data_IF_934158259602
#
_entry.id   IF_934158259602
#
_cell.length_a   1.000
_cell.length_b   1.000
_cell.length_c   1.000
_cell.angle_alpha   90.00
_cell.angle_beta   90.00
_cell.angle_gamma   90.00
#
_symmetry.space_group_name_H-M   'P 1'
#
loop_
_entity.id
_entity.type
_entity.pdbx_description
1 polymer ?
#
# COMPACT_ATOMS: atom_id res chain seq x y z
N UNK A 1 -8.53 -24.00 -0.70
CA UNK A 1 -7.21 -23.61 -1.51
C UNK A 1 -7.09 -24.58 -2.84
N UNK A 2 -6.42 -24.02 -4.00
CA UNK A 2 -5.77 -24.29 -5.06
C UNK A 2 -5.20 -23.83 -5.87
N UNK A 3 -3.98 -25.05 -5.87
CA UNK A 3 -2.56 -24.83 -6.66
C UNK A 3 -2.02 -25.46 -5.35
N UNK A 4 -0.24 -25.31 -6.51
CA UNK A 4 0.61 -25.83 -5.72
C UNK A 4 1.34 -25.32 -4.28
N UNK A 5 1.15 -25.75 -3.27
CA UNK A 5 1.46 -25.58 -2.20
C UNK A 5 0.22 -24.32 -1.33
N UNK A 6 -0.67 -24.12 -2.36
CA UNK A 6 -1.98 -22.95 -1.76
C UNK A 6 -2.43 -23.50 -0.18
N UNK A 7 -2.77 -22.73 0.62
CA UNK A 7 -3.04 -22.69 2.17
C UNK A 7 -2.43 -24.30 2.51
N UNK A 8 -1.33 -24.12 2.43
CA UNK A 8 -0.05 -25.36 2.92
C UNK A 8 -0.38 -25.57 4.38
N UNK A 9 0.12 -24.63 5.30
CA UNK A 9 0.21 -24.35 6.46
C UNK A 9 -0.94 -22.89 7.03
N UNK A 10 -1.55 -23.97 8.00
CA UNK A 10 -2.86 -22.68 9.04
C UNK A 10 -3.50 -21.54 7.98
N UNK A 11 -4.80 -22.51 7.22
CA UNK A 11 -5.66 -21.76 6.48
C UNK A 11 -6.46 -21.52 7.40
N UNK A 12 -7.18 -20.22 8.09
CA UNK A 12 -8.02 -20.01 8.34
C UNK A 12 -9.78 -20.32 7.99
N UNK A 13 -10.44 -20.39 8.67
CA UNK A 13 -11.77 -20.79 8.12
C UNK A 13 -12.61 -19.42 7.16
N UNK A 14 -13.43 -20.24 6.46
CA UNK A 14 -13.67 -19.61 5.34
C UNK A 14 -12.61 -18.98 4.75
N UNK A 15 -11.16 -19.15 4.74
CA UNK A 15 -10.27 -18.44 3.74
C UNK A 15 -9.95 -19.01 2.25
N UNK A 16 -10.04 -18.38 1.48
CA UNK A 16 -9.71 -18.74 0.31
C UNK A 16 -8.19 -18.50 -0.30
N UNK A 17 -7.81 -19.94 -0.79
CA UNK A 17 -6.29 -19.45 -1.72
C UNK A 17 -6.04 -20.00 -3.19
N UNK A 18 -6.10 -19.25 -3.44
CA UNK A 18 -5.47 -19.62 -5.15
C UNK A 18 -4.46 -19.28 -6.03
N UNK A 19 -3.57 -20.51 -6.51
CA UNK A 19 -2.23 -20.17 -6.96
C UNK A 19 -1.19 -20.59 -6.44
N UNK A 20 0.43 -20.93 -7.02
CA UNK A 20 1.25 -21.30 -6.52
C UNK A 20 1.81 -20.42 -5.36
N UNK A 21 1.28 -21.60 -4.08
CA UNK A 21 1.87 -20.53 -2.81
C UNK A 21 1.33 -19.49 -2.26
N UNK A 22 0.03 -19.43 -2.89
CA UNK A 22 -1.09 -18.26 -2.06
C UNK A 22 -1.53 -18.66 -0.67
N UNK A 23 -1.66 -18.06 0.13
CA UNK A 23 -2.08 -18.14 1.63
C UNK A 23 -1.05 -19.56 2.27
N UNK A 24 0.31 -19.72 1.78
CA UNK A 24 0.61 -20.90 2.00
C UNK A 24 1.26 -21.13 3.25
N UNK A 25 1.23 -20.11 4.40
CA UNK A 25 1.78 -20.34 5.55
C UNK A 25 0.59 -19.82 6.58
N UNK A 26 0.80 -18.90 7.06
CA UNK A 26 -0.89 -18.29 8.21
C UNK A 26 -1.44 -17.27 7.08
N UNK A 27 -2.89 -18.17 6.76
CA UNK A 27 -3.91 -17.10 6.06
C UNK A 27 -5.15 -17.39 7.77
N UNK A 28 -5.41 -16.30 7.66
CA UNK A 28 -6.14 -15.95 8.84
C UNK A 28 -7.73 -16.28 8.51
N UNK A 29 -8.83 -15.89 9.05
CA UNK A 29 -9.95 -16.33 9.13
C UNK A 29 -10.60 -14.97 8.09
N UNK A 30 -11.06 -15.46 6.97
CA UNK A 30 -12.14 -14.70 6.10
C UNK A 30 -10.97 -14.02 5.27
N UNK A 31 -9.83 -14.48 4.81
CA UNK A 31 -9.01 -13.84 4.15
C UNK A 31 -8.89 -14.27 2.78
N UNK A 32 -8.61 -13.55 2.15
CA UNK A 32 -8.50 -13.89 0.43
C UNK A 32 -7.16 -13.83 0.18
N UNK A 33 -6.35 -14.95 -0.54
CA UNK A 33 -4.96 -14.87 -1.33
C UNK A 33 -5.25 -15.77 -2.55
N UNK A 34 -5.62 -14.85 -3.90
CA UNK A 34 -5.36 -15.03 -5.47
C UNK A 34 -4.10 -14.30 -5.97
N UNK A 35 -3.18 -15.20 -6.53
CA UNK A 35 -2.26 -15.09 -7.19
C UNK A 35 -1.50 -16.14 -6.31
N UNK A 36 0.10 -15.75 -7.33
CA UNK A 36 1.55 -16.56 -6.96
C UNK A 36 1.97 -15.81 -6.06
N UNK A 37 2.13 -16.43 -4.88
CA UNK A 37 2.50 -15.99 -3.80
C UNK A 37 1.67 -14.84 -3.28
N UNK A 38 0.40 -14.73 -3.27
CA UNK A 38 -0.32 -13.86 -3.16
C UNK A 38 -0.42 -14.17 -1.24
N UNK A 39 -0.66 -12.74 -0.14
CA UNK A 39 -0.95 -13.37 1.13
C UNK A 39 0.18 -14.53 1.84
N UNK A 40 1.56 -14.65 0.88
CA UNK A 40 2.10 -15.86 1.41
C UNK A 40 2.61 -16.37 2.78
N UNK A 41 3.33 -15.58 3.02
CA UNK A 41 3.41 -15.58 4.75
C UNK A 41 2.47 -15.54 6.04
N UNK A 42 1.82 -13.83 6.02
CA UNK A 42 1.05 -13.71 7.37
C UNK A 42 -0.01 -12.61 6.34
N UNK A 43 -1.14 -13.67 6.65
CA UNK A 43 -2.34 -12.48 6.28
C UNK A 43 -3.27 -12.38 7.31
N UNK A 44 -3.61 -11.01 7.49
CA UNK A 44 -4.13 -10.92 8.32
C UNK A 44 -5.93 -11.15 8.19
N UNK A 45 -7.00 -11.31 9.26
CA UNK A 45 -8.30 -11.55 9.14
C UNK A 45 -9.08 -10.48 8.28
N UNK A 46 -9.55 -11.26 7.60
CA UNK A 46 -10.48 -10.27 6.33
C UNK A 46 -9.39 -9.68 5.33
N UNK A 47 -8.61 -9.76 5.64
CA UNK A 47 -7.33 -9.76 4.18
C UNK A 47 -7.83 -10.19 3.12
N UNK A 48 -7.35 -8.81 2.22
CA UNK A 48 -7.63 -9.41 0.51
C UNK A 48 -6.20 -9.12 0.09
N UNK A 49 -5.55 -10.39 -0.70
CA UNK A 49 -4.62 -9.96 -1.67
C UNK A 49 -4.47 -10.68 -2.97
N UNK A 50 -4.67 -9.85 -3.91
CA UNK A 50 -4.69 -10.43 -5.25
C UNK A 50 -4.26 -9.50 -6.53
N UNK A 51 -3.20 -10.71 -6.78
CA UNK A 51 -1.64 -10.21 -8.09
C UNK A 51 -0.76 -11.26 -7.38
N UNK A 52 0.03 -11.18 -8.44
CA UNK A 52 1.09 -11.34 -8.01
C UNK A 52 2.01 -10.79 -6.67
N UNK A 53 2.38 -11.85 -5.42
CA UNK A 53 3.30 -11.28 -4.59
C UNK A 53 2.42 -10.33 -3.97
N UNK A 54 1.10 -9.76 -4.00
CA UNK A 54 0.46 -9.03 -3.46
C UNK A 54 0.18 -9.29 -2.32
N UNK A 55 0.30 -8.29 -0.77
CA UNK A 55 0.65 -8.82 0.78
C UNK A 55 1.42 -10.08 0.65
N UNK A 56 2.63 -9.95 0.42
CA UNK A 56 3.13 -11.46 0.69
C UNK A 56 3.38 -11.84 1.76
N UNK A 57 4.48 -10.80 2.41
CA UNK A 57 4.95 -11.08 3.12
C UNK A 57 3.83 -10.68 5.02
N UNK A 58 3.83 -9.50 5.20
CA UNK A 58 2.96 -9.38 6.17
C UNK A 58 1.59 -8.43 6.03
N UNK A 59 0.31 -8.74 5.86
CA UNK A 59 -0.71 -8.19 5.27
C UNK A 59 -1.83 -7.85 6.62
N UNK A 60 -1.75 -6.87 7.45
CA UNK A 60 -2.68 -6.44 8.46
C UNK A 60 -3.80 -6.96 8.60
N UNK A 61 -4.64 -6.98 9.59
CA UNK A 61 -6.06 -7.04 9.80
C UNK A 61 -6.48 -6.21 8.64
N UNK A 62 -7.93 -6.43 7.98
CA UNK A 62 -8.63 -5.82 7.24
C UNK A 62 -7.83 -5.21 6.33
N UNK A 63 -6.63 -5.38 5.63
CA UNK A 63 -5.94 -4.90 5.06
C UNK A 63 -6.16 -5.48 3.39
N UNK A 64 -5.98 -4.74 2.37
CA UNK A 64 -6.41 -4.44 1.40
C UNK A 64 -5.28 -4.51 -0.04
N UNK A 65 -4.53 -5.74 -0.64
CA UNK A 65 -3.39 -5.27 -1.65
C UNK A 65 -3.92 -5.74 -2.94
N UNK A 66 -4.27 -5.43 -3.61
CA UNK A 66 -4.79 -5.52 -5.05
C UNK A 66 -3.33 -5.30 -6.32
N UNK A 67 -2.60 -5.93 -7.56
CA UNK A 67 -2.18 -5.91 -8.18
C UNK A 67 -0.75 -6.27 -8.09
N UNK A 68 0.37 -6.39 -9.19
CA UNK A 68 1.79 -6.96 -8.89
C UNK A 68 2.33 -6.49 -7.62
N UNK A 69 2.46 -7.19 -6.62
CA UNK A 69 3.81 -6.37 -5.54
C UNK A 69 3.04 -5.32 -4.71
N UNK A 70 1.87 -5.34 -4.57
CA UNK A 70 1.27 -4.41 -4.00
C UNK A 70 1.14 -4.84 -2.24
N UNK A 71 1.88 -3.85 -1.36
CA UNK A 71 1.36 -4.01 0.03
C UNK A 71 2.69 -4.89 0.50
N UNK A 72 3.44 -5.16 -0.31
CA UNK A 72 4.30 -6.65 -0.34
C UNK A 72 4.73 -6.64 0.85
N UNK A 73 5.41 -6.30 1.46
CA UNK A 73 6.31 -6.33 2.52
C UNK A 73 5.65 -5.90 3.79
N UNK A 74 5.21 -5.24 3.67
CA UNK A 74 4.67 -4.66 5.44
C UNK A 74 3.36 -4.12 5.09
N UNK A 75 1.85 -4.15 5.24
CA UNK A 75 0.65 -3.67 5.24
C UNK A 75 -0.16 -3.80 6.66
N UNK A 76 0.36 -2.30 7.08
CA UNK A 76 -0.89 -2.53 8.45
C UNK A 76 -1.75 -2.46 8.03
N UNK A 77 -2.94 -2.53 9.67
CA UNK A 77 -4.00 -2.77 9.97
C UNK A 77 -5.17 -1.61 8.70
N UNK A 78 -5.89 -2.25 8.30
CA UNK A 78 -6.60 -1.43 7.27
C UNK A 78 -6.42 -0.56 6.27
N UNK A 79 -5.07 -0.93 5.95
CA UNK A 79 -4.25 -0.22 5.04
C UNK A 79 -4.87 -0.89 3.45
N UNK A 80 -5.21 0.41 2.43
CA UNK A 80 -5.43 -0.01 1.16
C UNK A 80 -4.03 0.16 0.02
N UNK A 81 -3.93 -0.78 -0.28
CA UNK A 81 -2.98 -0.88 -2.15
C UNK A 81 -3.75 -1.58 -2.80
N UNK A 82 -3.81 0.06 -4.13
CA UNK A 82 -4.23 -0.86 -5.34
C UNK A 82 -3.70 -0.41 -6.35
N UNK A 83 -2.52 -1.29 -6.95
CA UNK A 83 -1.95 -1.00 -8.43
C UNK A 83 -0.55 -1.25 -8.44
N UNK A 84 0.24 -1.35 -9.55
CA UNK A 84 1.79 -1.73 -9.44
C UNK A 84 2.54 -1.38 -8.36
N UNK A 85 2.94 -2.59 -7.54
CA UNK A 85 3.65 -1.82 -6.51
C UNK A 85 3.45 -1.03 -5.74
N UNK A 86 1.76 -0.45 -5.10
CA UNK A 86 1.00 0.54 -4.64
C UNK A 86 1.66 0.44 -3.42
N UNK A 87 1.77 1.06 -2.50
CA UNK A 87 2.32 0.59 -0.72
C UNK A 87 3.08 -0.55 -0.69
N UNK A 88 4.30 -0.83 -1.45
CA UNK A 88 4.89 -1.89 -1.85
C UNK A 88 5.48 -2.33 0.00
N UNK A 89 6.58 -1.46 0.13
CA UNK A 89 7.17 -1.93 1.88
C UNK A 89 6.87 -1.96 2.79
N UNK A 90 6.36 -0.21 3.13
CA UNK A 90 5.77 -0.07 4.88
C UNK A 90 4.72 0.94 4.75
N UNK A 91 4.11 0.43 4.61
CA UNK A 91 2.61 0.87 4.46
C UNK A 91 1.59 1.03 6.22
N UNK A 92 1.37 2.25 6.42
CA UNK A 92 0.91 2.80 7.96
C UNK A 92 -0.54 2.08 7.83
N UNK A 93 -0.94 2.27 9.30
CA UNK A 93 -2.29 1.91 9.64
C UNK A 93 -3.34 2.98 9.08
N UNK A 94 -4.77 2.19 8.18
CA UNK A 94 -5.35 3.24 7.63
C UNK A 94 -5.02 3.46 6.30
N UNK A 95 -3.49 3.47 5.92
CA UNK A 95 -3.13 4.49 4.47
C UNK A 95 -3.17 3.78 3.20
N UNK A 96 -3.60 4.65 2.26
CA UNK A 96 -4.46 4.24 1.10
C UNK A 96 -3.28 4.70 0.34
N UNK A 97 -3.14 3.82 -0.54
CA UNK A 97 -2.49 4.04 -1.97
C UNK A 97 -2.64 3.16 -3.10
N UNK A 98 -2.86 4.48 -4.04
CA UNK A 98 -3.80 4.03 -5.24
C UNK A 98 -2.86 4.83 -6.80
N UNK A 99 -2.33 3.53 -7.29
CA UNK A 99 -1.98 3.93 -8.78
C UNK A 99 -1.02 3.27 -9.02
N UNK A 100 0.03 3.67 -10.04
CA UNK A 100 1.47 2.95 -10.00
C UNK A 100 2.85 3.58 -9.27
N UNK A 101 3.40 2.70 -8.55
CA UNK A 101 4.30 3.38 -7.41
C UNK A 101 3.96 4.33 -6.08
N UNK A 102 2.60 4.27 -6.45
CA UNK A 102 1.74 5.54 -5.23
C UNK A 102 2.16 4.72 -3.91
N UNK A 103 2.91 5.48 -2.99
CA UNK A 103 3.44 5.07 -1.61
C UNK A 103 4.20 3.84 -1.48
N UNK A 104 4.77 3.30 -2.72
CA UNK A 104 5.97 2.44 -2.93
C UNK A 104 6.69 2.11 -1.25
N UNK A 105 7.00 3.72 -0.77
CA UNK A 105 8.24 2.86 0.34
C UNK A 105 7.36 3.05 1.92
N UNK A 106 7.29 4.42 1.75
CA UNK A 106 7.28 4.23 3.64
C UNK A 106 5.83 5.71 3.52
N UNK A 107 4.87 4.94 3.74
CA UNK A 107 3.48 5.93 3.68
C UNK A 107 2.84 5.91 5.56
N UNK A 108 3.02 7.00 6.03
CA UNK A 108 2.57 7.20 7.40
C UNK A 108 1.31 7.13 7.78
N UNK A 109 0.79 6.76 9.15
CA UNK A 109 -0.36 6.46 9.38
C UNK A 109 -1.81 7.59 9.00
N UNK A 110 -2.50 6.94 8.68
CA UNK A 110 -3.90 7.56 8.04
C UNK A 110 -3.51 8.26 6.17
N UNK A 111 -2.20 8.34 5.89
CA UNK A 111 -1.68 8.68 4.70
C UNK A 111 -2.51 8.50 3.44
N UNK A 112 -2.83 9.44 2.54
CA UNK A 112 -3.24 9.41 1.44
C UNK A 112 -2.59 9.58 0.06
N UNK A 113 -2.20 8.42 -1.08
CA UNK A 113 -1.35 8.70 -2.12
C UNK A 113 -1.75 8.19 -3.13
N UNK A 114 -2.50 8.93 -3.82
CA UNK A 114 -3.17 8.67 -5.00
C UNK A 114 -2.67 9.23 -6.24
N UNK A 115 -2.25 8.22 -7.46
CA UNK A 115 -1.96 9.02 -8.72
C UNK A 115 -0.21 7.79 -8.95
N UNK A 116 0.73 8.40 -10.23
CA UNK A 116 1.44 7.71 -10.53
C UNK A 116 2.43 8.33 -9.94
N UNK A 117 3.63 7.39 -9.16
CA UNK A 117 4.52 7.78 -7.94
C UNK A 117 4.17 8.60 -6.90
N UNK A 118 2.78 9.22 -6.57
CA UNK A 118 2.59 9.86 -5.76
C UNK A 118 2.66 9.20 -4.37
N UNK A 119 3.31 10.46 -3.52
CA UNK A 119 3.62 9.89 -1.81
C UNK A 119 4.78 8.89 -2.03
N UNK A 120 6.02 8.73 -3.20
CA UNK A 120 6.58 7.52 -2.69
C UNK A 120 6.92 7.72 -2.23
N UNK A 121 8.24 7.77 -1.76
CA UNK A 121 9.43 8.19 -1.10
C UNK A 121 9.23 7.59 0.67
N UNK A 122 8.59 9.59 0.73
CA UNK A 122 8.19 9.47 2.54
C UNK A 122 7.13 9.97 2.46
N UNK A 123 5.86 9.65 2.83
CA UNK A 123 4.52 10.37 3.15
C UNK A 123 4.65 10.35 4.93
N UNK A 124 4.53 11.21 5.20
CA UNK A 124 3.97 11.71 6.68
C UNK A 124 2.50 11.33 6.95
N UNK A 125 2.05 11.32 8.29
CA UNK A 125 1.52 10.73 9.10
C UNK A 125 -0.05 11.86 8.68
N UNK A 126 -1.01 11.55 8.39
CA UNK A 126 -2.43 12.38 7.74
C UNK A 126 -2.24 13.34 6.40
N UNK A 127 -0.60 12.63 5.90
CA UNK A 127 -0.80 13.85 4.50
C UNK A 127 -1.03 13.25 3.50
N UNK A 128 -1.63 13.87 2.45
CA UNK A 128 -2.40 13.88 1.54
C UNK A 128 -1.55 14.30 0.09
N UNK A 129 -1.19 13.05 -0.57
CA UNK A 129 -0.32 13.51 -2.26
C UNK A 129 -1.92 12.62 -3.21
N UNK A 130 -2.49 13.41 -4.43
CA UNK A 130 -2.95 13.49 -5.37
C UNK A 130 -2.63 14.28 -6.09
N UNK A 131 -2.62 13.44 -7.20
CA UNK A 131 -1.79 13.48 -8.60
C UNK A 131 -0.25 12.62 -8.92
N UNK A 132 -0.17 12.65 -9.97
CA UNK A 132 1.22 12.36 -10.83
C UNK A 132 2.15 12.97 -9.91
N UNK A 133 2.94 12.26 -9.11
CA UNK A 133 4.47 12.67 -8.70
C UNK A 133 4.12 13.67 -7.89
N UNK A 134 2.71 14.04 -6.84
CA UNK A 134 2.49 14.94 -5.79
C UNK A 134 3.00 14.38 -4.34
N UNK A 135 3.78 15.01 -4.10
CA UNK A 135 4.19 14.81 -2.72
C UNK A 135 5.48 13.74 -2.74
N UNK A 136 6.05 13.55 -3.88
CA UNK A 136 6.74 12.62 -3.85
C UNK A 136 7.97 12.01 -3.32
N UNK A 137 8.74 12.81 -2.92
CA UNK A 137 9.83 12.53 -2.02
C UNK A 137 9.94 12.42 -0.69
N UNK A 138 9.48 13.74 0.13
CA UNK A 138 9.47 13.99 1.52
C UNK A 138 8.15 14.67 2.04
N UNK A 139 6.83 14.22 1.83
CA UNK A 139 5.33 15.18 2.01
C UNK A 139 6.03 15.10 4.31
N UNK A 140 5.84 16.17 4.73
CA UNK A 140 5.35 16.36 5.82
C UNK A 140 4.43 15.77 6.61
N UNK A 141 4.10 15.71 7.75
CA UNK A 141 3.11 15.37 8.43
C UNK A 141 1.83 16.38 8.32
N UNK A 142 0.39 16.34 7.90
CA UNK A 142 -0.82 16.78 7.82
C UNK A 142 -0.63 17.72 6.78
N UNK A 143 0.11 17.41 5.83
CA UNK A 143 0.66 18.32 4.84
C UNK A 143 -0.43 17.79 3.34
N UNK A 144 -0.73 18.69 2.36
CA UNK A 144 -1.50 18.51 1.80
C UNK A 144 -0.57 18.88 0.17
N UNK A 145 -0.40 18.00 -1.25
CA UNK A 145 -0.02 18.22 -2.02
C UNK A 145 -1.17 17.66 -3.35
N UNK A 146 -1.52 18.33 -4.28
CA UNK A 146 -2.91 18.65 -4.70
C UNK A 146 -2.43 18.96 -6.23
N UNK A 147 -2.25 18.25 -6.79
CA UNK A 147 -1.58 18.58 -8.60
C UNK A 147 -0.70 17.54 -9.26
N UNK A 148 -0.28 18.00 -10.73
CA UNK A 148 0.98 17.37 -11.45
C UNK A 148 2.46 18.19 -10.28
N UNK A 149 3.16 17.68 -10.07
CA UNK A 149 4.44 17.15 -9.35
C UNK A 149 3.83 18.87 -7.98
N UNK A 150 2.79 18.87 -7.67
CA UNK A 150 2.49 19.44 -6.10
C UNK A 150 3.44 19.07 -4.89
N UNK A 151 4.32 20.08 -4.43
CA UNK A 151 4.85 19.73 -3.18
C UNK A 151 6.21 18.36 -3.61
N UNK A 152 6.53 18.34 -4.85
CA UNK A 152 6.95 16.85 -5.36
C UNK A 152 8.82 16.55 -4.72
N UNK A 153 9.38 17.99 -4.47
CA UNK A 153 10.51 17.46 -2.99
C UNK A 153 10.51 18.36 -1.77
N UNK A 154 10.40 17.64 -0.97
CA UNK A 154 10.23 18.39 0.67
C UNK A 154 9.40 19.26 1.07
N UNK A 155 7.51 18.79 1.11
CA UNK A 155 6.67 19.48 1.83
C UNK A 155 7.18 19.46 3.20
N UNK A 156 7.16 20.69 3.89
CA UNK A 156 7.14 20.67 5.41
C UNK A 156 5.58 20.13 6.13
N UNK A 157 5.68 20.07 7.29
CA UNK A 157 4.66 19.37 8.14
C UNK A 157 3.16 20.62 8.32
N UNK A 158 2.42 20.29 7.69
CA UNK A 158 1.29 21.39 8.20
C UNK A 158 1.42 22.32 7.37
N UNK A 159 1.37 21.99 6.00
CA UNK A 159 1.76 23.17 4.70
C UNK A 159 0.60 22.59 3.72
N UNK A 160 0.02 23.27 2.89
CA UNK A 160 -0.97 23.10 1.54
C UNK A 160 -0.23 23.28 0.13
N UNK A 161 0.24 22.36 -0.34
CA UNK A 161 0.65 22.86 -1.97
C UNK A 161 -0.61 22.53 -3.13
N UNK A 162 -1.69 22.97 -3.71
CA UNK A 162 -2.26 22.86 -4.67
C UNK A 162 -2.20 23.74 -6.16
N UNK A 163 -2.27 22.77 -6.79
CA UNK A 163 -1.86 23.42 -8.64
C UNK A 163 -0.71 22.97 -9.04
N UNK A 164 -0.75 22.86 -10.53
CA UNK A 164 0.72 22.23 -10.88
C UNK A 164 1.82 22.71 -10.41
N UNK A 165 2.71 22.13 -9.89
CA UNK A 165 4.41 22.71 -9.44
C UNK A 165 3.92 23.44 -8.26
N UNK A 166 2.79 23.14 -7.53
CA UNK A 166 2.47 24.17 -6.48
C UNK A 166 3.86 23.79 -5.04
N UNK A 167 4.76 24.82 -4.71
CA UNK A 167 5.49 24.54 -3.94
C UNK A 167 6.40 22.93 -4.33
N UNK A 168 6.92 23.09 -5.55
CA UNK A 168 7.65 21.93 -6.27
C UNK A 168 9.01 21.41 -5.49
N UNK A 169 9.89 22.29 -5.03
CA UNK A 169 10.59 21.70 -4.42
C UNK A 169 11.38 22.31 -3.05
N UNK A 170 10.69 23.47 -2.68
CA UNK A 170 10.82 23.30 -0.84
C UNK A 170 9.38 23.86 -0.37
N UNK A 171 8.53 23.57 0.23
CA UNK A 171 7.69 24.13 1.77
C UNK A 171 7.65 23.93 3.01
N UNK A 172 7.87 25.20 3.24
CA UNK A 172 8.03 25.42 4.88
C UNK A 172 6.85 25.21 5.73
#
# INVERSE_FOLDING_TARGET
>A
ALGYAAGQTSQGNNAVAIGRSAGSQSQSTLSVAIGMQAGQLTQGQTAVAVGYRAGEDTQGENATAVGFGAGLTTQALGATALGYKAGQTSQGQQATAVGYLAGTNTQGLGSTAIGFSSGQVTQGTNAVALGREAGHTSQGNNSVAIGYQAAEDNQGGSSVAIGIRAGETSQG
#
